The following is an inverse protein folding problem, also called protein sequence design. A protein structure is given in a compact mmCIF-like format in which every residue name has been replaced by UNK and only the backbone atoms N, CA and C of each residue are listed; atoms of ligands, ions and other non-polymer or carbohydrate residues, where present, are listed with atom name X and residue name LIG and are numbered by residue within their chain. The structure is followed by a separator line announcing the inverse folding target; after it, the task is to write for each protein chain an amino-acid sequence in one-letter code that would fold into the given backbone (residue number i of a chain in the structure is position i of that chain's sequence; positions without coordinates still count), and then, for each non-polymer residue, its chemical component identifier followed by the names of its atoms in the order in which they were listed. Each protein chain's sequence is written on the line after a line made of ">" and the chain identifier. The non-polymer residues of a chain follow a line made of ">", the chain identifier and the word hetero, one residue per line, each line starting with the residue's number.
data_IF_901249640183
#
_entry.id   IF_901249640183
#
_cell.length_a   1.000
_cell.length_b   1.000
_cell.length_c   1.000
_cell.angle_alpha   90.00
_cell.angle_beta   90.00
_cell.angle_gamma   90.00
#
_symmetry.space_group_name_H-M   'P 1'
#
loop_
_entity.id
_entity.type
_entity.pdbx_description
1 polymer ?
#
# COMPACT_ATOMS: atom_id res chain seq x y z
N UNK A 1 1.03 -27.11 -4.52
CA UNK A 1 1.48 -25.76 -3.64
C UNK A 1 0.96 -24.97 -4.02
N UNK A 2 0.50 -23.78 -2.90
CA UNK A 2 0.48 -22.68 -3.76
C UNK A 2 1.79 -22.13 -3.97
N UNK A 3 1.66 -21.30 -5.39
CA UNK A 3 2.63 -20.49 -6.06
C UNK A 3 3.74 -19.43 -4.90
N UNK A 4 5.41 -19.95 -5.04
CA UNK A 4 5.99 -19.05 -4.16
C UNK A 4 5.88 -17.60 -4.74
N UNK A 5 6.09 -16.85 -3.38
CA UNK A 5 6.11 -15.33 -3.86
C UNK A 5 7.24 -14.62 -2.83
N UNK A 6 8.12 -13.41 -3.59
CA UNK A 6 8.58 -12.88 -2.85
C UNK A 6 7.78 -11.27 -2.70
N UNK A 7 8.02 -11.41 -1.30
CA UNK A 7 7.38 -9.81 -0.77
C UNK A 7 8.22 -8.92 -0.71
N UNK A 8 8.18 -7.43 -1.42
CA UNK A 8 9.26 -6.24 -1.66
C UNK A 8 8.52 -5.29 -0.90
N UNK A 9 9.59 -5.04 -0.38
CA UNK A 9 9.36 -3.45 0.70
C UNK A 9 10.49 -3.07 0.59
N UNK A 10 10.18 -1.73 0.49
CA UNK A 10 11.21 -0.67 0.26
C UNK A 10 10.88 1.02 1.17
N UNK A 11 11.74 1.24 2.30
CA UNK A 11 11.52 2.24 3.00
C UNK A 11 12.98 3.15 3.50
N UNK A 12 12.42 4.23 3.45
CA UNK A 12 13.77 5.15 3.26
C UNK A 12 13.26 6.11 4.83
N UNK A 13 14.14 6.65 6.06
CA UNK A 13 13.73 7.47 6.99
C UNK A 13 12.84 7.01 7.83
N UNK A 14 11.81 5.78 7.78
CA UNK A 14 10.57 5.71 8.25
C UNK A 14 11.21 4.17 9.26
N UNK A 15 11.68 4.45 10.48
CA UNK A 15 12.24 3.00 11.17
C UNK A 15 10.62 2.51 11.98
N UNK A 16 9.90 3.77 12.26
CA UNK A 16 9.13 3.61 12.79
C UNK A 16 7.92 2.88 12.51
N UNK A 17 7.61 2.92 10.92
CA UNK A 17 6.35 2.65 10.28
C UNK A 17 7.35 1.12 9.83
N UNK A 18 8.15 0.58 9.67
CA UNK A 18 8.70 -0.70 9.63
C UNK A 18 8.34 -1.33 10.57
N UNK A 19 8.97 -0.79 12.15
CA UNK A 19 8.49 -1.27 13.47
C UNK A 19 6.98 -1.91 13.21
N UNK A 20 6.19 -1.56 12.66
CA UNK A 20 4.46 -1.89 12.89
C UNK A 20 4.46 -2.82 11.51
N UNK A 21 5.07 -2.88 10.26
CA UNK A 21 4.66 -3.56 9.45
C UNK A 21 5.62 -4.57 9.18
N UNK A 22 6.49 -5.07 9.57
CA UNK A 22 7.61 -5.98 9.21
C UNK A 22 6.70 -6.97 10.41
N UNK A 23 5.68 -6.63 11.64
CA UNK A 23 5.24 -8.06 12.62
C UNK A 23 4.36 -8.53 11.59
N UNK A 24 3.19 -7.90 11.16
CA UNK A 24 2.36 -8.27 10.31
C UNK A 24 2.57 -9.61 9.63
N UNK A 25 3.87 -9.78 8.65
CA UNK A 25 4.20 -10.76 7.56
C UNK A 25 3.80 -12.19 8.51
N UNK A 26 4.34 -12.26 9.74
CA UNK A 26 3.64 -13.32 10.60
C UNK A 26 2.48 -13.93 10.53
N UNK A 27 1.82 -13.14 10.21
CA UNK A 27 -0.02 -13.34 10.10
C UNK A 27 -0.56 -13.37 9.03
N UNK A 28 0.20 -13.77 7.72
CA UNK A 28 -0.31 -14.32 6.44
C UNK A 28 -0.69 -15.66 6.56
N UNK A 29 -1.71 -15.85 6.10
CA UNK A 29 -2.39 -17.03 5.82
C UNK A 29 -0.96 -17.89 4.79
N UNK A 30 -0.91 -17.19 3.52
CA UNK A 30 -0.01 -17.61 2.45
C UNK A 30 1.26 -17.68 3.27
N UNK A 31 1.86 -19.28 3.02
CA UNK A 31 2.75 -19.67 3.86
C UNK A 31 4.32 -19.63 3.17
N UNK A 32 4.02 -19.69 1.47
CA UNK A 32 4.99 -19.52 0.67
C UNK A 32 5.83 -19.00 0.18
N UNK A 33 6.41 -17.99 0.92
CA UNK A 33 6.95 -16.79 0.61
C UNK A 33 8.37 -16.46 1.19
N UNK A 34 8.84 -15.90 0.55
CA UNK A 34 9.90 -15.04 0.87
C UNK A 34 10.07 -13.31 1.20
N UNK A 35 10.31 -12.79 2.18
CA UNK A 35 10.78 -11.03 2.75
C UNK A 35 11.80 -10.95 1.71
N UNK A 36 11.25 -10.01 1.70
CA UNK A 36 12.83 -8.65 1.02
C UNK A 36 12.44 -7.17 1.50
N UNK A 37 13.48 -6.66 2.34
CA UNK A 37 13.55 -5.49 2.48
C UNK A 37 14.89 -4.40 1.71
N UNK A 38 14.44 -3.78 1.42
CA UNK A 38 15.26 -2.44 0.55
C UNK A 38 15.28 -1.27 1.33
N UNK A 39 15.87 -1.15 2.56
CA UNK A 39 16.30 -0.13 3.52
C UNK A 39 17.04 0.70 3.88
N UNK A 40 17.37 1.99 4.01
CA UNK A 40 18.65 2.81 4.42
C UNK A 40 19.06 2.55 5.60
N UNK A 41 20.10 2.64 6.01
CA UNK A 41 20.70 1.67 7.23
C UNK A 41 20.22 1.86 9.12
N UNK A 42 19.13 2.59 9.07
CA UNK A 42 18.28 3.02 10.10
C UNK A 42 17.10 2.33 9.63
N UNK A 43 16.59 1.93 8.74
CA UNK A 43 15.28 0.58 8.18
C UNK A 43 15.97 -0.75 8.58
N UNK A 44 17.30 -0.71 8.25
CA UNK A 44 18.05 -2.26 8.29
C UNK A 44 18.05 -2.37 9.64
N UNK A 45 18.06 -1.17 10.50
CA UNK A 45 18.15 -2.14 12.26
C UNK A 45 16.94 -2.42 12.78
N UNK A 46 15.95 -1.69 12.27
CA UNK A 46 14.83 -2.30 12.82
C UNK A 46 14.59 -3.81 12.40
N UNK A 47 15.09 -4.59 11.31
CA UNK A 47 15.23 -5.55 10.57
C UNK A 47 15.91 -6.61 11.96
N UNK A 48 17.37 -6.06 12.53
CA UNK A 48 18.04 -6.77 13.72
C UNK A 48 17.46 -6.54 14.81
N UNK A 49 16.27 -5.31 15.34
CA UNK A 49 15.73 -5.22 16.36
C UNK A 49 14.89 -6.07 16.44
N UNK A 50 13.87 -6.74 15.94
CA UNK A 50 13.26 -7.48 15.20
C UNK A 50 13.53 -8.58 15.46
N UNK A 51 14.66 -9.01 15.39
CA UNK A 51 15.50 -10.40 14.85
C UNK A 51 15.32 -11.18 13.97
N UNK A 52 14.87 -10.45 12.90
CA UNK A 52 14.53 -11.01 11.30
C UNK A 52 15.65 -10.90 10.50
N UNK A 53 16.38 -10.52 10.87
CA UNK A 53 17.90 -10.40 9.50
C UNK A 53 18.28 -11.37 9.61
N UNK A 54 18.27 -12.83 9.69
CA UNK A 54 18.82 -13.83 9.36
C UNK A 54 17.18 -14.71 8.82
N UNK A 55 16.53 -14.10 8.48
CA UNK A 55 14.77 -14.36 8.01
C UNK A 55 14.28 -13.89 7.07
N UNK A 56 14.88 -12.90 6.31
CA UNK A 56 15.12 -12.16 5.47
C UNK A 56 15.73 -11.67 4.63
N UNK A 57 15.76 -11.49 3.56
CA UNK A 57 16.89 -10.68 2.40
C UNK A 57 16.69 -9.23 2.71
N UNK A 58 17.86 -8.32 3.14
CA UNK A 58 18.10 -7.17 3.21
C UNK A 58 19.04 -6.43 2.17
N UNK A 59 18.99 -5.41 1.44
CA UNK A 59 19.46 -4.97 0.80
C UNK A 59 19.49 -3.49 1.18
N UNK A 60 21.12 -3.15 1.59
CA UNK A 60 21.04 -1.17 1.42
C UNK A 60 20.53 -0.42 0.67
N UNK A 61 19.71 0.61 0.73
CA UNK A 61 19.68 1.68 -0.35
C UNK A 61 19.21 3.25 0.41
N UNK A 62 20.01 4.06 0.46
CA UNK A 62 19.57 5.51 1.02
C UNK A 62 19.79 6.32 0.15
N UNK A 63 18.88 6.30 -1.44
CA UNK A 63 18.78 7.30 -2.01
C UNK A 63 17.40 7.85 -2.48
N UNK A 64 16.54 8.72 -2.70
CA UNK A 64 15.31 9.15 -2.94
C UNK A 64 14.92 8.71 -4.04
N UNK A 65 14.91 7.53 -4.68
CA UNK A 65 14.16 6.83 -5.46
C UNK A 65 13.39 5.61 -5.26
N UNK A 66 12.14 5.49 -5.27
CA UNK A 66 11.42 4.63 -5.35
C UNK A 66 11.36 3.42 -6.15
N UNK A 67 11.83 3.75 -7.38
CA UNK A 67 11.85 2.86 -8.60
C UNK A 67 13.07 2.35 -8.46
N UNK A 68 14.01 2.92 -8.56
CA UNK A 68 15.24 2.14 -7.93
C UNK A 68 15.54 0.96 -7.12
N UNK A 69 14.97 1.75 -5.80
CA UNK A 69 14.54 1.04 -4.61
C UNK A 69 13.80 -0.78 -5.09
N UNK A 70 12.99 -0.40 -5.75
CA UNK A 70 11.72 -1.71 -6.17
C UNK A 70 12.56 -2.49 -7.31
N UNK A 71 13.36 -2.13 -7.89
CA UNK A 71 14.04 -3.27 -8.76
C UNK A 71 15.21 -3.55 -8.40
N UNK A 72 15.86 -2.81 -6.99
CA UNK A 72 16.91 -3.89 -6.40
C UNK A 72 16.04 -4.68 -5.51
N UNK A 73 14.99 -4.61 -4.81
CA UNK A 73 14.14 -5.57 -4.08
C UNK A 73 13.85 -6.82 -5.69
N UNK A 74 13.51 -6.29 -6.63
CA UNK A 74 13.03 -7.45 -7.81
C UNK A 74 14.33 -8.57 -8.38
N UNK A 75 15.32 -7.40 -8.55
CA UNK A 75 16.92 -8.75 -7.93
C UNK A 75 17.35 -9.33 -7.53
N UNK A 76 16.81 -9.23 -6.40
CA UNK A 76 16.56 -10.36 -5.20
C UNK A 76 15.58 -11.29 -5.19
N UNK A 77 14.71 -10.95 -5.98
CA UNK A 77 13.39 -11.90 -5.61
C UNK A 77 13.18 -13.00 -6.75
N UNK A 78 13.48 -14.45 -6.08
CA UNK A 78 13.83 -15.30 -6.74
C UNK A 78 12.01 -16.56 -6.72
N UNK A 79 11.30 -15.85 -6.68
CA UNK A 79 9.99 -16.29 -6.73
C UNK A 79 9.28 -15.98 -8.14
N UNK A 80 8.22 -16.71 -8.77
CA UNK A 80 7.70 -16.55 -9.48
C UNK A 80 6.04 -15.27 -9.99
N UNK A 81 6.30 -15.05 -8.60
CA UNK A 81 5.49 -13.82 -8.37
C UNK A 81 5.87 -13.29 -7.47
N UNK A 82 5.93 -11.82 -7.51
CA UNK A 82 6.25 -10.52 -6.73
C UNK A 82 5.44 -9.63 -6.56
N UNK A 83 5.05 -9.95 -5.08
CA UNK A 83 4.22 -8.43 -4.63
C UNK A 83 4.89 -7.24 -4.02
N UNK A 84 4.38 -6.48 -4.06
CA UNK A 84 4.68 -5.02 -3.72
C UNK A 84 4.07 -4.32 -2.69
N UNK A 85 4.46 -3.65 -0.76
CA UNK A 85 3.65 -2.85 -0.09
C UNK A 85 4.40 -1.97 0.33
N UNK A 86 3.91 -0.83 0.97
CA UNK A 86 4.71 0.52 1.28
C UNK A 86 5.04 -0.17 2.66
N UNK A 87 6.49 0.73 3.05
CA UNK A 87 6.65 0.79 4.73
C UNK A 87 5.64 1.03 5.30
N UNK A 88 5.13 1.71 5.02
CA UNK A 88 3.56 2.38 6.23
C UNK A 88 2.42 1.86 5.98
N UNK A 89 1.91 0.82 5.44
CA UNK A 89 0.83 -0.09 5.15
C UNK A 89 1.40 -1.60 6.27
N UNK A 90 -0.07 -2.41 6.39
CA UNK A 90 -0.33 -3.66 6.78
C UNK A 90 -1.33 -4.36 6.34
N UNK A 91 -0.36 -5.25 5.82
CA UNK A 91 -1.71 -5.93 5.41
C UNK A 91 -2.65 -7.30 6.45
N UNK A 92 -3.50 -7.13 5.88
CA UNK A 92 -4.20 -8.24 6.76
C UNK A 92 -3.87 -9.38 6.32
N UNK A 93 -4.67 -10.49 7.41
CA UNK A 93 -3.92 -11.93 7.67
C UNK A 93 -3.83 -12.66 6.17
N UNK A 94 -5.22 -12.84 5.24
CA UNK A 94 -5.56 -13.30 4.05
C UNK A 94 -4.89 -12.89 2.81
N UNK A 95 -4.20 -11.49 3.38
CA UNK A 95 -4.32 -10.81 1.83
C UNK A 95 -3.13 -11.33 0.60
N UNK A 96 -1.83 -11.92 1.00
CA UNK A 96 -0.94 -12.18 0.54
C UNK A 96 -1.76 -13.41 -0.59
N UNK A 97 -2.71 -14.47 0.36
CA UNK A 97 -2.92 -15.34 -0.51
C UNK A 97 -3.66 -14.96 -1.51
N UNK A 98 -4.81 -13.70 -1.36
CA UNK A 98 -6.20 -13.13 -2.07
C UNK A 98 -5.54 -12.37 -3.17
N UNK A 99 -4.35 -11.58 -3.18
CA UNK A 99 -3.69 -11.11 -4.20
C UNK A 99 -3.41 -11.77 -4.93
N UNK A 100 -2.78 -12.68 -4.60
CA UNK A 100 -1.81 -14.24 -5.97
C UNK A 100 -3.40 -14.87 -5.74
N UNK A 101 -4.39 -15.12 -5.64
CA UNK A 101 -5.27 -16.17 -6.37
C UNK A 101 -5.13 -15.92 -7.96
N UNK A 102 -5.80 -14.62 -7.91
CA UNK A 102 -6.07 -14.76 -10.01
C UNK A 102 -4.56 -14.94 -10.20
N UNK A 103 -3.81 -15.05 -10.10
CA UNK A 103 -2.45 -16.04 -10.98
C UNK A 103 -2.45 -17.53 -11.12
N UNK A 104 -3.40 -18.12 -10.60
CA UNK A 104 -4.03 -19.34 -11.42
C UNK A 104 -4.61 -19.61 -12.62
N UNK A 105 -4.75 -18.15 -13.46
CA UNK A 105 -4.87 -17.91 -14.56
C UNK A 105 -3.26 -16.98 -15.12
N UNK A 106 -3.15 -18.12 -16.14
CA UNK A 106 -1.83 -17.82 -17.00
C UNK A 106 -1.94 -15.93 -17.69
N UNK A 107 -2.86 -15.60 -17.96
CA UNK A 107 -2.91 -14.61 -18.67
C UNK A 107 -3.15 -13.49 -17.77
N UNK A 108 -3.34 -13.22 -16.30
CA UNK A 108 -3.14 -12.89 -15.62
C UNK A 108 -1.79 -12.05 -15.21
N UNK A 109 -1.11 -10.69 -15.49
CA UNK A 109 0.44 -10.62 -15.34
C UNK A 109 0.64 -9.63 -13.79
N UNK A 110 -0.30 -9.26 -13.64
CA UNK A 110 -0.94 -8.24 -12.66
C UNK A 110 -1.67 -8.13 -11.45
N UNK A 111 -1.70 -7.97 -10.06
CA UNK A 111 -2.83 -7.85 -9.30
C UNK A 111 -2.55 -6.75 -8.22
N UNK A 112 -3.72 -6.09 -8.18
CA UNK A 112 -3.98 -4.95 -7.10
C UNK A 112 -5.02 -5.54 -6.16
N UNK A 113 -4.88 -5.01 -5.16
CA UNK A 113 -6.41 -4.79 -4.33
C UNK A 113 -6.61 -3.50 -3.30
N UNK A 114 -7.93 -3.54 -2.32
CA UNK A 114 -7.92 -2.24 -1.86
C UNK A 114 -7.27 -2.11 -0.54
N UNK A 115 -7.36 -0.46 -0.52
CA UNK A 115 -6.58 0.37 0.17
C UNK A 115 -7.29 0.72 1.10
N UNK A 116 -7.27 0.64 2.66
CA UNK A 116 -7.93 1.20 3.84
C UNK A 116 -6.78 2.44 4.10
N UNK A 117 -7.66 3.31 4.33
CA UNK A 117 -7.01 4.96 4.73
C UNK A 117 -6.60 4.74 6.04
N UNK A 118 -6.10 5.95 6.89
CA UNK A 118 -5.64 6.22 7.92
C UNK A 118 -6.17 5.67 9.45
N UNK A 119 -7.63 5.91 8.98
CA UNK A 119 -8.77 5.34 10.06
C UNK A 119 -9.00 3.48 10.09
N UNK A 120 -8.29 3.03 9.41
CA UNK A 120 -8.31 1.68 9.24
C UNK A 120 -9.61 0.75 8.90
N UNK A 121 -10.43 2.00 9.15
CA UNK A 121 -11.79 1.40 8.45
C UNK A 121 -12.58 2.06 7.35
N UNK A 122 -12.15 3.13 6.76
CA UNK A 122 -12.70 3.82 5.93
C UNK A 122 -11.58 3.08 4.22
N UNK A 123 -12.50 2.95 2.83
CA UNK A 123 -11.10 2.97 1.88
C UNK A 123 -10.63 4.50 1.40
N UNK A 124 -9.48 4.17 0.89
CA UNK A 124 -8.58 5.23 0.44
C UNK A 124 -9.05 5.08 -0.76
N UNK A 125 -8.68 3.69 -1.31
CA UNK A 125 -8.43 3.24 -3.21
C UNK A 125 -9.29 2.38 -2.80
N UNK A 126 -9.91 2.17 -4.13
CA UNK A 126 -10.66 0.54 -4.65
C UNK A 126 -10.60 0.68 -5.92
N UNK A 127 -9.61 0.50 -6.80
CA UNK A 127 -9.48 0.52 -8.22
C UNK A 127 -10.19 1.62 -9.18
N UNK A 128 -9.00 1.57 -10.26
CA UNK A 128 -9.28 2.52 -11.14
C UNK A 128 -8.38 2.44 -12.15
N UNK A 129 -9.10 2.67 -13.40
CA UNK A 129 -8.09 2.70 -14.41
C UNK A 129 -7.28 4.34 -14.68
N UNK A 130 -6.39 3.92 -15.82
CA UNK A 130 -5.35 5.30 -15.91
C UNK A 130 -5.62 5.67 -17.52
N UNK A 131 -5.95 6.26 -18.14
CA UNK A 131 -5.28 6.90 -19.26
C UNK A 131 -4.24 7.64 -19.77
N UNK A 132 -3.60 7.63 -21.16
CA UNK A 132 -2.35 8.11 -21.38
C UNK A 132 -2.22 9.55 -20.55
N UNK A 133 -2.44 10.10 -20.25
CA UNK A 133 -2.67 11.31 -19.28
C UNK A 133 -1.82 11.28 -17.59
N UNK A 134 -2.31 10.11 -17.66
CA UNK A 134 -2.03 9.47 -15.97
C UNK A 134 -3.29 9.90 -15.44
N UNK A 135 -4.83 10.25 -15.96
CA UNK A 135 -5.42 10.78 -14.94
C UNK A 135 -6.28 9.56 -14.76
N UNK A 136 -6.85 9.23 -13.87
CA UNK A 136 -7.74 8.49 -13.15
C UNK A 136 -8.86 8.01 -13.85
N UNK A 137 -9.14 6.82 -14.39
CA UNK A 137 -10.39 6.60 -14.48
C UNK A 137 -11.29 5.78 -14.00
N UNK A 138 -12.32 6.12 -13.43
CA UNK A 138 -13.43 5.28 -12.84
C UNK A 138 -13.86 3.46 -13.66
N UNK A 139 -13.35 2.59 -12.74
CA UNK A 139 -14.32 1.38 -13.10
C UNK A 139 -15.06 0.89 -12.44
N UNK A 140 -16.17 0.29 -12.32
CA UNK A 140 -17.37 -0.42 -11.94
C UNK A 140 -16.43 -1.72 -11.38
N UNK A 141 -16.35 -1.73 -10.08
CA UNK A 141 -15.63 -2.90 -9.30
C UNK A 141 -16.74 -3.02 -8.37
N UNK A 142 -16.71 -4.24 -8.39
CA UNK A 142 -17.76 -5.25 -6.49
C UNK A 142 -16.51 -5.00 -6.08
N UNK A 143 -17.51 -4.73 -4.50
CA UNK A 143 -16.40 -4.55 -3.45
C UNK A 143 -15.96 -5.57 -2.66
N UNK A 144 -16.49 -7.10 -3.31
CA UNK A 144 -16.09 -8.24 -2.89
C UNK A 144 -15.74 -9.21 -3.72
N UNK A 145 -15.57 -9.22 -5.08
CA UNK A 145 -15.68 -10.02 -5.86
C UNK A 145 -13.91 -10.13 -6.88
N UNK A 146 -13.29 -10.56 -7.39
CA UNK A 146 -12.48 -10.17 -7.96
C UNK A 146 -12.80 -9.85 -9.40
N UNK A 147 -12.04 -8.77 -10.14
CA UNK A 147 -12.66 -8.17 -11.11
C UNK A 147 -11.51 -8.37 -11.99
N UNK A 148 -11.46 -9.46 -12.79
CA UNK A 148 -10.51 -9.60 -13.81
C UNK A 148 -10.42 -8.46 -15.72
N UNK A 149 -9.48 -7.42 -15.71
CA UNK A 149 -9.45 -7.00 -17.21
C UNK A 149 -8.23 -7.03 -17.89
N UNK A 150 -8.84 -6.97 -19.38
CA UNK A 150 -7.60 -6.84 -19.93
C UNK A 150 -6.66 -5.85 -19.87
N UNK A 151 -5.12 -6.19 -20.00
CA UNK A 151 -4.08 -5.43 -19.75
C UNK A 151 -4.30 -3.69 -20.00
N UNK A 152 -4.69 -4.25 -21.18
CA UNK A 152 -4.99 -2.50 -22.25
C UNK A 152 -6.01 -1.73 -21.48
N UNK A 153 -6.90 -2.40 -20.38
CA UNK A 153 -7.46 -1.37 -19.56
C UNK A 153 -6.64 -0.38 -18.45
N UNK A 154 -5.29 -0.50 -18.49
CA UNK A 154 -4.42 0.00 -17.67
C UNK A 154 -4.94 0.33 -15.86
N UNK A 155 -5.47 -0.71 -15.43
CA UNK A 155 -6.02 -0.42 -14.21
C UNK A 155 -4.71 -0.04 -13.11
N UNK A 156 -4.86 0.88 -12.21
CA UNK A 156 -3.67 1.57 -11.65
C UNK A 156 -3.17 0.69 -10.64
N UNK A 157 -2.30 -0.20 -10.41
CA UNK A 157 -1.92 -1.01 -9.87
C UNK A 157 -0.96 -0.55 -8.62
N UNK A 158 -2.04 0.47 -7.50
CA UNK A 158 -1.20 1.09 -6.54
C UNK A 158 -0.34 0.33 -5.88
N UNK A 159 0.95 1.41 -5.65
CA UNK A 159 1.93 0.68 -5.78
C UNK A 159 2.00 0.33 -3.76
N UNK A 160 1.31 0.45 -2.92
CA UNK A 160 1.03 0.25 -1.80
C UNK A 160 0.41 -1.21 -1.44
N UNK A 161 0.00 -1.60 -2.83
CA UNK A 161 -0.79 -3.02 -2.51
C UNK A 161 -0.95 -3.67 -4.03
N UNK A 162 0.02 -4.45 -4.17
CA UNK A 162 0.09 -5.16 -6.32
C UNK A 162 0.64 -6.27 -6.02
N UNK A 163 0.77 -7.13 -7.25
CA UNK A 163 1.90 -8.45 -7.38
C UNK A 163 1.78 -8.40 -9.09
N UNK A 164 2.85 -8.94 -9.33
CA UNK A 164 2.88 -9.14 -11.14
C UNK A 164 3.51 -10.57 -11.04
N UNK A 165 3.39 -10.78 -12.20
CA UNK A 165 4.37 -11.94 -12.77
C UNK A 165 5.90 -11.36 -12.69
N UNK A 166 6.67 -11.83 -11.76
CA UNK A 166 7.93 -11.52 -12.07
C UNK A 166 8.48 -11.33 -13.51
N UNK A 167 8.42 -12.73 -14.42
CA UNK A 167 9.08 -12.54 -15.95
C UNK A 167 8.31 -11.28 -16.62
N UNK A 168 7.00 -10.95 -16.33
CA UNK A 168 6.36 -9.96 -17.07
C UNK A 168 6.96 -8.32 -16.60
N UNK A 169 7.26 -8.36 -15.56
CA UNK A 169 7.40 -7.24 -15.23
C UNK A 169 9.24 -6.97 -15.11
N UNK A 170 10.08 -8.20 -14.81
CA UNK A 170 11.19 -8.10 -15.42
C UNK A 170 11.59 -7.67 -17.04
N UNK A 171 10.82 -8.11 -17.82
CA UNK A 171 10.61 -8.52 -19.41
C UNK A 171 10.66 -6.60 -19.73
N UNK A 172 9.86 -5.86 -19.07
CA UNK A 172 9.48 -4.85 -19.32
C UNK A 172 11.19 -3.61 -18.82
N UNK A 173 11.98 -4.42 -17.80
CA UNK A 173 12.75 -3.25 -17.25
C UNK A 173 12.45 -3.16 -15.63
N UNK A 174 11.29 -3.31 -15.12
CA UNK A 174 10.95 -3.08 -13.79
C UNK A 174 10.20 -1.88 -13.72
N UNK A 175 10.63 -0.99 -13.00
CA UNK A 175 10.30 0.25 -12.15
C UNK A 175 11.52 0.96 -13.10
N UNK A 176 10.70 2.23 -14.08
CA UNK A 176 11.69 3.08 -14.55
C UNK A 176 12.59 3.98 -13.45
N UNK A 177 14.04 4.13 -13.22
CA UNK A 177 14.05 4.34 -12.75
C UNK A 177 14.17 6.45 -12.32
N UNK A 178 14.26 6.67 -13.81
CA UNK A 178 13.52 8.29 -14.04
C UNK A 178 12.34 8.47 -13.17
N UNK A 179 11.37 7.93 -12.74
CA UNK A 179 10.22 7.90 -11.99
C UNK A 179 10.54 8.47 -10.63
N UNK A 180 11.36 8.63 -9.50
CA UNK A 180 12.08 8.49 -8.37
C UNK A 180 11.17 8.65 -7.52
N UNK A 181 9.70 9.33 -7.94
CA UNK A 181 8.45 9.04 -6.68
C UNK A 181 7.09 9.63 -7.93
N UNK A 182 5.97 9.26 -7.21
CA UNK A 182 4.57 9.22 -8.48
C UNK A 182 4.52 8.87 -9.56
N UNK A 183 3.66 8.36 -10.32
CA UNK A 183 3.54 7.69 -11.12
C UNK A 183 4.18 6.62 -11.90
N UNK A 184 5.17 5.75 -11.26
CA UNK A 184 6.08 4.63 -11.35
C UNK A 184 5.37 3.51 -11.52
N UNK A 185 4.76 3.25 -10.83
CA UNK A 185 3.68 2.33 -10.86
C UNK A 185 2.31 2.20 -12.30
N UNK A 186 2.13 3.57 -12.64
CA UNK A 186 0.97 3.78 -13.31
C UNK A 186 1.84 3.58 -15.00
N UNK A 187 3.36 3.96 -15.13
CA UNK A 187 4.32 4.04 -16.15
C UNK A 187 4.48 2.44 -16.14
N UNK A 188 4.76 1.14 -15.49
CA UNK A 188 4.74 -0.11 -15.35
C UNK A 188 3.44 -0.76 -15.93
N UNK A 189 2.05 -0.16 -15.74
CA UNK A 189 0.84 -0.65 -16.22
C UNK A 189 0.83 -0.50 -18.00
N UNK A 190 0.59 0.93 -17.81
CA UNK A 190 1.15 0.87 -19.21
C UNK A 190 2.26 0.23 -20.12
N UNK A 191 3.15 0.40 -19.56
CA UNK A 191 4.46 -0.34 -20.76
C UNK A 191 4.20 -1.88 -20.48
N UNK A 192 3.33 -2.24 -19.53
CA UNK A 192 2.58 -4.00 -20.01
C UNK A 192 1.20 -4.30 -20.84
N UNK A 193 1.18 -3.15 -21.58
CA UNK A 193 -0.09 -3.14 -22.38
C UNK A 193 0.49 -4.30 -23.94
N UNK A 194 1.99 -3.46 -24.42
CA UNK A 194 2.28 -4.77 -25.47
C UNK A 194 2.55 -5.52 -25.57
N UNK A 195 2.37 -6.13 -24.03
CA UNK A 195 2.56 -7.59 -23.28
C UNK A 195 1.71 -8.68 -23.72
N UNK A 196 0.32 -7.65 -23.65
CA UNK A 196 -1.03 -8.48 -23.40
C UNK A 196 -0.57 -8.88 -22.17
N UNK A 197 -1.90 -9.71 -22.04
CA UNK A 197 -2.44 -10.53 -20.59
C UNK A 197 -3.81 -9.85 -20.06
N UNK A 198 -3.90 -9.35 -18.13
CA UNK A 198 -4.77 -9.11 -17.68
C UNK A 198 -4.40 -8.60 -16.58
N UNK A 199 -5.26 -7.87 -15.73
CA UNK A 199 -4.86 -7.14 -14.68
C UNK A 199 -6.30 -7.51 -13.31
N UNK A 200 -5.96 -8.16 -12.39
CA UNK A 200 -7.02 -8.02 -11.33
C UNK A 200 -7.02 -7.23 -10.41
N UNK A 201 -8.65 -7.00 -10.30
CA UNK A 201 -8.40 -6.27 -9.38
C UNK A 201 -9.37 -6.73 -8.08
N UNK A 202 -8.44 -6.89 -6.78
CA UNK A 202 -8.98 -8.05 -5.98
C UNK A 202 -9.43 -7.48 -4.42
N UNK A 203 -10.72 -7.12 -4.22
CA UNK A 203 -11.34 -6.09 -3.05
C UNK A 203 -11.06 -6.77 -1.69
N UNK A 204 -11.02 -7.94 -1.79
CA UNK A 204 -10.44 -8.39 -0.46
C UNK A 204 -9.35 -8.68 0.01
N UNK A 205 -8.17 -8.24 -1.18
CA UNK A 205 -6.48 -8.48 -0.88
C UNK A 205 -6.17 -7.00 -0.45
N UNK A 206 -6.69 -6.69 1.30
CA UNK A 206 -6.75 -5.56 1.39
C UNK A 206 -5.28 -5.11 2.39
N UNK A 207 -4.91 -3.91 2.55
CA UNK A 207 -4.02 -3.23 3.27
C UNK A 207 -4.59 -1.93 4.19
N UNK A 208 -4.08 -1.93 5.40
CA UNK A 208 -4.07 -0.71 6.29
C UNK A 208 -3.03 0.44 5.90
N UNK A 209 -3.10 1.64 5.21
CA UNK A 209 -2.06 2.05 4.85
C UNK A 209 -2.08 3.55 6.03
N UNK A 210 -1.20 3.70 6.72
CA UNK A 210 -0.57 4.01 7.69
C UNK A 210 -0.45 5.36 7.09
N UNK A 211 -0.45 6.34 7.39
CA UNK A 211 0.23 8.46 7.01
C UNK A 211 1.50 8.47 7.73
N UNK A 212 2.71 8.43 7.28
CA UNK A 212 3.24 9.61 7.79
C UNK A 212 4.04 10.43 6.80
N UNK A 213 4.72 11.00 8.06
CA UNK A 213 5.61 12.15 7.28
C UNK A 213 6.61 11.86 6.41
N UNK A 214 6.95 12.56 5.54
CA UNK A 214 8.25 12.06 4.94
C UNK A 214 9.12 13.86 4.20
N UNK A 215 10.18 13.59 3.37
CA UNK A 215 11.12 14.88 3.22
C UNK A 215 9.98 15.70 2.06
N UNK A 216 8.48 15.08 1.63
CA UNK A 216 7.91 15.59 0.71
C UNK A 216 6.67 15.93 1.41
N UNK A 217 6.61 15.72 2.21
CA UNK A 217 4.90 15.94 3.39
C UNK A 217 5.19 16.32 5.17
N UNK A 218 4.91 17.26 5.58
CA UNK A 218 4.75 17.61 7.16
C UNK A 218 3.87 16.40 7.35
N UNK A 219 3.88 16.31 8.84
CA UNK A 219 3.32 15.27 9.51
C UNK A 219 1.69 16.30 9.85
N UNK A 220 1.04 17.46 9.15
CA UNK A 220 0.04 17.62 9.07
C UNK A 220 -0.38 17.71 7.83
N UNK A 221 0.46 16.58 6.61
CA UNK A 221 -0.08 16.25 4.93
C UNK A 221 0.32 17.28 4.56
N UNK A 222 0.21 18.22 5.01
CA UNK A 222 1.09 19.57 3.37
C UNK A 222 1.72 19.23 2.93
N UNK A 223 1.97 19.31 1.62
CA UNK A 223 3.53 19.01 0.70
C UNK A 223 4.79 19.46 1.35
N UNK A 224 5.52 19.57 0.82
CA UNK A 224 6.53 20.48 0.93
C UNK A 224 7.64 20.61 -0.52
N UNK A 225 7.33 19.95 -1.17
CA UNK A 225 8.02 20.17 -2.74
C UNK A 225 7.22 19.22 -3.69
N UNK A 226 6.96 19.73 -4.92
CA UNK A 226 6.49 19.09 -5.78
C UNK A 226 7.00 18.55 -7.34
N UNK A 227 8.58 19.26 -7.08
CA UNK A 227 9.24 19.20 -8.05
C UNK A 227 9.06 17.49 -8.62
N UNK A 228 9.77 16.26 -7.94
CA UNK A 228 9.55 14.67 -8.41
C UNK A 228 7.68 14.52 -8.97
N UNK A 229 6.61 15.38 -8.51
CA UNK A 229 5.41 15.62 -9.28
C UNK A 229 5.52 15.85 -10.89
N UNK A 230 5.96 17.12 -10.42
CA UNK A 230 5.94 17.58 -12.17
C UNK A 230 6.97 16.77 -12.99
N UNK A 231 7.94 16.76 -12.19
CA UNK A 231 9.25 15.64 -13.43
C UNK A 231 8.76 14.07 -13.45
N UNK A 232 8.23 13.89 -13.06
CA UNK A 232 7.36 12.10 -13.42
C UNK A 232 6.33 12.23 -14.44
N UNK A 233 5.28 13.62 -13.84
CA UNK A 233 4.35 13.79 -14.82
C UNK A 233 4.90 14.14 -16.31
N UNK A 234 5.81 14.91 -16.50
CA UNK A 234 6.53 15.22 -17.95
C UNK A 234 6.80 14.30 -18.44
N UNK A 235 7.92 12.71 -17.62
CA UNK A 235 8.14 11.94 -18.45
C UNK A 235 7.18 11.07 -18.74
N UNK A 236 5.62 10.79 -18.04
CA UNK A 236 4.90 10.17 -18.20
C UNK A 236 4.63 10.65 -19.50
N UNK A 237 3.85 11.75 -19.71
CA UNK A 237 2.92 12.44 -21.09
C UNK A 237 4.21 12.05 -22.00
N UNK A 238 5.55 12.15 -21.97
CA UNK A 238 6.49 11.73 -22.87
C UNK A 238 6.26 10.94 -23.86
N UNK A 239 5.84 9.78 -22.85
CA UNK A 239 6.25 8.44 -23.05
C UNK A 239 4.88 7.71 -23.39
N UNK A 240 3.84 8.35 -22.69
CA UNK A 240 2.47 7.53 -23.12
C UNK A 240 1.36 8.50 -23.83
N UNK A 241 1.22 9.99 -23.47
CA UNK A 241 0.83 10.91 -24.34
C UNK A 241 0.97 11.21 -25.61
N UNK A 242 0.02 11.21 -26.32
CA UNK A 242 0.00 12.14 -27.77
C UNK A 242 0.30 13.25 -27.54
N UNK A 243 1.67 13.96 -28.27
CA UNK A 243 1.72 15.44 -28.56
C UNK A 243 0.93 16.41 -28.31
N UNK A 244 -0.09 16.25 -28.62
CA UNK A 244 -0.97 17.11 -29.22
C UNK A 244 -1.79 17.72 -27.60
N UNK A 245 -1.87 16.45 -26.97
CA UNK A 245 -2.60 16.66 -25.55
C UNK A 245 -1.87 16.82 -24.26
N UNK A 246 -0.28 17.19 -24.30
CA UNK A 246 0.40 16.80 -23.75
C UNK A 246 0.15 18.57 -22.67
N UNK A 247 0.22 19.52 -23.72
CA UNK A 247 -0.12 20.92 -22.68
C UNK A 247 -1.08 20.58 -21.88
N UNK A 248 -2.57 20.24 -22.57
CA UNK A 248 -3.54 20.00 -22.00
C UNK A 248 -3.27 19.45 -20.66
N UNK A 249 -2.76 18.12 -20.48
CA UNK A 249 -2.62 17.22 -19.82
C UNK A 249 -1.57 18.15 -18.55
N UNK A 250 -0.76 19.00 -19.02
CA UNK A 250 0.31 19.56 -17.69
C UNK A 250 -0.75 21.04 -17.17
N UNK A 251 -1.29 21.75 -17.90
CA UNK A 251 -2.41 22.70 -17.07
C UNK A 251 -3.65 22.12 -16.28
N UNK A 252 -3.59 20.62 -16.68
CA UNK A 252 -4.68 19.79 -15.56
C UNK A 252 -4.22 19.17 -14.68
N UNK A 253 -2.89 18.78 -14.47
CA UNK A 253 -1.82 18.80 -13.39
C UNK A 253 -1.38 20.33 -12.68
N UNK A 254 -1.26 21.18 -13.14
CA UNK A 254 -1.19 22.39 -12.89
C UNK A 254 -2.14 22.76 -11.88
N UNK A 255 -3.74 22.82 -12.65
CA UNK A 255 -4.83 23.06 -11.60
C UNK A 255 -5.34 22.80 -10.53
N UNK A 256 -4.62 20.86 -10.77
CA UNK A 256 -5.21 19.90 -9.71
C UNK A 256 -4.15 20.02 -8.64
N UNK A 257 -3.03 20.44 -8.25
CA UNK A 257 -1.88 20.75 -7.95
C UNK A 257 -2.28 22.13 -6.89
N UNK A 258 -3.04 23.06 -7.56
CA UNK A 258 -3.46 24.14 -6.52
C UNK A 258 -4.79 23.97 -6.24
N UNK A 259 -5.46 23.12 -6.62
CA UNK A 259 -6.91 23.00 -5.81
C UNK A 259 -6.47 22.29 -4.68
N UNK A 260 -5.47 21.26 -4.63
CA UNK A 260 -5.15 20.25 -3.57
C UNK A 260 -4.50 21.27 -2.67
N UNK A 261 -3.54 22.31 -3.03
CA UNK A 261 -2.95 23.05 -1.69
C UNK A 261 -3.87 24.42 -1.23
N UNK A 262 -5.42 24.59 -2.11
CA UNK A 262 -5.78 25.54 -1.39
C UNK A 262 -7.12 24.97 -0.33
N UNK A 263 -7.10 23.60 -0.84
CA UNK A 263 -7.75 22.49 0.15
C UNK A 263 -6.91 22.32 1.80
N UNK A 264 -5.44 21.93 1.26
CA UNK A 264 -4.79 22.32 2.88
C UNK A 264 -4.72 23.87 2.99
N UNK A 265 -4.89 24.71 2.94
CA UNK A 265 -4.84 26.01 3.21
C UNK A 265 -6.72 26.35 3.78
N UNK A 266 -7.25 25.28 3.56
CA UNK A 266 -9.05 25.63 3.82
C UNK A 266 -8.62 24.58 5.34
N UNK A 267 -7.81 24.08 5.13
CA UNK A 267 -7.78 23.29 6.23
C UNK A 267 -6.46 23.41 7.47
N UNK A 268 -6.10 24.98 7.23
CA UNK A 268 -4.99 25.45 8.04
C UNK A 268 -3.87 24.42 8.06
N UNK A 269 -3.31 23.89 7.24
CA UNK A 269 -2.17 22.84 7.07
C UNK A 269 -0.91 23.83 6.33
N UNK A 270 -1.11 25.04 5.44
CA UNK A 270 -0.54 25.77 4.78
C UNK A 270 -1.12 26.97 5.21
N UNK A 271 -0.09 28.12 4.77
CA UNK A 271 -0.25 29.27 4.34
C UNK A 271 -0.19 29.68 3.20
N UNK A 272 -0.66 31.21 2.98
CA UNK A 272 -0.87 31.51 1.70
C UNK A 272 0.52 31.45 1.50
N UNK A 273 1.33 32.41 1.94
CA UNK A 273 2.94 32.25 1.69
C UNK A 273 3.89 30.76 1.22
N UNK A 274 3.03 29.73 1.57
CA UNK A 274 3.71 28.38 1.11
C UNK A 274 3.55 27.55 -0.49
N UNK A 275 2.34 28.32 -0.83
CA UNK A 275 1.82 27.50 -1.73
C UNK A 275 2.74 28.35 -3.40
N UNK A 276 3.32 29.54 -3.43
CA UNK A 276 3.77 30.04 -4.38
C UNK A 276 4.99 29.01 -4.51
N UNK A 277 6.19 28.59 -3.45
CA UNK A 277 7.13 28.34 -3.76
C UNK A 277 6.88 26.55 -4.08
N UNK A 278 5.60 26.29 -3.56
CA UNK A 278 5.28 24.52 -3.81
C UNK A 278 5.42 24.70 -5.53
N UNK A 279 4.11 25.45 -6.13
CA UNK A 279 3.89 25.88 -7.43
C UNK A 279 5.23 25.99 -8.08
N UNK A 280 6.73 26.83 -7.52
CA UNK A 280 7.73 27.24 -8.05
C UNK A 280 8.43 25.68 -8.54
N UNK A 281 8.08 24.89 -7.45
CA UNK A 281 9.15 23.38 -7.35
C UNK A 281 8.27 22.26 -8.51
N UNK A 282 6.63 22.67 -8.33
CA UNK A 282 6.43 21.92 -9.62
C UNK A 282 6.73 22.43 -10.76
N UNK A 283 6.49 23.67 -11.40
CA UNK A 283 7.45 24.12 -12.59
C UNK A 283 8.79 23.60 -13.00
N UNK A 284 9.68 24.00 -12.17
CA UNK A 284 10.89 23.39 -12.15
C UNK A 284 11.12 21.38 -12.56
N UNK A 285 10.30 21.63 -11.71
CA UNK A 285 10.33 19.70 -11.83
C UNK A 285 9.32 19.24 -13.34
N UNK A 286 8.81 19.80 -13.80
CA UNK A 286 8.18 19.68 -14.96
C UNK A 286 8.98 20.02 -16.30
N UNK A 287 9.56 21.13 -15.79
CA UNK A 287 10.87 21.76 -17.06
C UNK A 287 12.30 20.39 -17.09
N UNK A 288 12.21 19.84 -15.75
CA UNK A 288 13.84 18.89 -15.46
C UNK A 288 13.18 17.52 -16.21
N UNK A 289 11.50 17.17 -16.29
CA UNK A 289 11.11 16.16 -16.99
C UNK A 289 11.24 16.11 -18.50
N UNK A 290 11.16 17.44 -18.87
CA UNK A 290 10.66 17.71 -20.31
C UNK A 290 12.01 17.42 -20.90
N UNK A 291 13.05 17.94 -20.01
CA UNK A 291 14.68 17.57 -20.35
C UNK A 291 15.68 16.43 -20.11
N UNK A 292 14.85 15.79 -19.41
CA UNK A 292 15.32 14.71 -19.12
C UNK A 292 15.66 13.46 -20.00
N UNK A 293 16.51 12.55 -19.42
CA UNK A 293 16.77 11.55 -20.61
C UNK A 293 15.55 10.16 -20.45
N UNK A 294 15.16 9.74 -21.52
CA UNK A 294 14.21 9.14 -21.30
C UNK A 294 14.48 7.60 -21.95
N UNK A 295 15.06 6.91 -22.28
CA UNK A 295 15.27 5.79 -22.62
C UNK A 295 14.16 4.52 -21.97
N UNK A 296 13.68 3.82 -22.87
CA UNK A 296 13.31 2.28 -22.49
C UNK A 296 14.10 1.93 -21.38
N UNK A 297 13.32 1.39 -20.40
CA UNK A 297 14.46 0.39 -18.92
C UNK A 297 14.46 -0.74 -19.36
N UNK A 298 15.95 -1.03 -19.63
CA UNK A 298 16.52 -2.84 -20.24
C UNK A 298 16.01 -3.83 -19.69
N UNK A 299 15.47 -4.94 -19.73
CA UNK A 299 15.02 -6.05 -19.45
C UNK A 299 15.83 -6.49 -17.76
N UNK A 300 15.46 -6.57 -16.62
CA UNK A 300 16.25 -7.13 -15.77
C UNK A 300 16.15 -8.96 -16.10
N UNK A 301 17.62 -9.12 -15.22
CA UNK A 301 18.45 -10.61 -15.15
C UNK A 301 17.91 -11.54 -14.04
N UNK A 302 17.64 -12.57 -14.70
CA UNK A 302 16.99 -13.55 -13.21
C UNK A 302 17.51 -13.64 -12.08
N UNK A 303 16.40 -13.48 -11.28
CA UNK A 303 17.45 -13.51 -9.74
C UNK A 303 18.65 -14.73 -9.35
N UNK A 304 19.67 -14.27 -9.01
CA UNK A 304 20.56 -15.41 -8.96
C UNK A 304 20.56 -15.50 -7.41
N UNK A 305 20.43 -15.21 -6.75
CA UNK A 305 20.16 -15.05 -5.04
C UNK A 305 18.76 -16.18 -4.97
N UNK A 306 19.13 -17.33 -3.93
CA UNK A 306 18.05 -18.31 -3.82
C UNK A 306 17.18 -17.88 -3.12
N UNK A 307 16.30 -18.38 -3.20
CA UNK A 307 14.76 -18.25 -2.10
C UNK A 307 14.86 -18.36 -0.86
N UNK A 308 14.35 -17.47 -0.10
CA UNK A 308 14.69 -17.53 1.40
C UNK A 308 13.39 -17.61 1.89
N UNK A 309 12.86 -18.67 2.20
CA UNK A 309 11.59 -18.99 3.20
C UNK A 309 11.42 -17.71 4.33
N UNK A 310 10.57 -16.89 4.35
CA UNK A 310 10.14 -16.25 5.61
C UNK A 310 9.87 -17.44 6.28
N UNK A 311 10.24 -17.50 8.06
CA UNK A 311 9.55 -17.85 9.18
C UNK A 311 8.09 -17.40 9.49
N UNK A 312 7.17 -18.57 9.58
CA UNK A 312 5.97 -17.38 9.97
C UNK A 312 5.19 -18.14 11.55
N UNK A 313 6.07 -18.99 12.03
CA UNK A 313 5.42 -19.53 12.93
C UNK A 313 4.31 -20.64 12.74
N UNK A 314 2.93 -20.78 13.43
CA UNK A 314 2.32 -21.53 13.07
C UNK A 314 1.20 -20.78 12.12
N UNK A 315 0.95 -19.60 11.91
CA UNK A 315 0.13 -18.63 11.27
C UNK A 315 -1.05 -18.94 12.03
N UNK A 316 -2.04 -17.73 11.47
CA UNK A 316 -3.25 -17.58 12.05
C UNK A 316 -4.30 -18.54 11.65
N UNK A 317 -5.00 -19.50 12.31
CA UNK A 317 -6.07 -20.58 11.71
C UNK A 317 -7.18 -20.25 11.85
N UNK A 318 -7.50 -18.94 12.58
CA UNK A 318 -8.67 -17.99 12.91
C UNK A 318 -8.65 -17.04 12.98
N UNK A 319 -9.53 -15.71 13.45
CA UNK A 319 -9.67 -14.24 13.57
C UNK A 319 -10.64 -14.49 15.17
N UNK A 320 -9.98 -13.86 16.29
CA UNK A 320 -11.01 -13.34 17.37
C UNK A 320 -11.17 -12.16 17.75
N UNK A 321 -12.06 -11.28 17.99
CA UNK A 321 -12.58 -9.94 18.26
C UNK A 321 -13.12 -10.20 20.09
N UNK A 322 -12.10 -9.47 20.79
CA UNK A 322 -12.26 -9.48 21.81
C UNK A 322 -12.80 -7.99 22.20
N UNK A 323 -13.61 -7.77 23.02
CA UNK A 323 -14.21 -6.28 23.31
C UNK A 323 -13.81 -5.98 24.82
N UNK A 324 -13.49 -4.68 25.14
CA UNK A 324 -13.28 -4.19 26.31
C UNK A 324 -13.90 -2.94 26.58
N UNK A 325 -14.09 -2.46 28.30
CA UNK A 325 -14.26 -1.41 28.40
C UNK A 325 -12.71 -0.55 28.82
N UNK A 326 -13.60 0.66 29.11
CA UNK A 326 -11.59 1.33 29.67
C UNK A 326 -11.24 0.74 30.77
N UNK A 327 -12.26 0.42 31.76
CA UNK A 327 -11.39 -0.66 33.38
C UNK A 327 -10.93 -2.01 32.68
N UNK A 328 -11.28 -2.34 32.07
CA UNK A 328 -10.70 -3.87 31.26
C UNK A 328 -9.45 -3.79 30.25
N UNK A 329 -9.29 -2.49 29.32
CA UNK A 329 -8.58 -2.08 28.75
C UNK A 329 -6.99 -2.92 28.84
N UNK A 330 -6.14 -2.58 29.98
CA UNK A 330 -4.98 -3.24 30.26
C UNK A 330 -4.67 -4.61 30.36
N UNK A 331 -5.62 -5.12 30.91
CA UNK A 331 -5.90 -7.36 31.22
C UNK A 331 -6.20 -7.51 29.60
N UNK A 332 -6.90 -6.58 29.37
CA UNK A 332 -7.44 -7.00 27.54
C UNK A 332 -6.31 -7.42 26.46
N UNK A 333 -5.08 -5.80 27.09
CA UNK A 333 -4.23 -5.56 26.03
C UNK A 333 -3.04 -6.69 26.39
N UNK A 334 -2.60 -6.39 27.36
CA UNK A 334 -1.69 -7.59 28.11
C UNK A 334 -1.89 -9.02 27.64
N UNK A 335 -3.26 -10.04 27.75
CA UNK A 335 -3.56 -10.71 27.07
C UNK A 335 -3.63 -10.96 25.24
N UNK A 336 -4.09 -10.12 24.68
CA UNK A 336 -3.63 -10.04 23.24
C UNK A 336 -2.02 -9.88 23.08
N UNK A 337 -1.21 -9.27 23.27
CA UNK A 337 0.11 -9.55 23.74
C UNK A 337 0.53 -10.93 23.68
N UNK A 338 0.36 -11.63 24.41
CA UNK A 338 0.33 -12.97 25.18
C UNK A 338 0.15 -13.90 23.81
N UNK A 339 -1.09 -13.77 23.33
CA UNK A 339 -1.59 -14.29 22.09
C UNK A 339 -1.29 -14.27 20.89
N UNK A 340 -1.05 -13.08 20.83
CA UNK A 340 -0.15 -12.65 19.19
C UNK A 340 1.20 -13.09 19.14
N UNK A 341 1.88 -13.36 20.38
CA UNK A 341 3.23 -14.10 20.58
C UNK A 341 3.14 -15.29 20.19
N UNK A 342 2.10 -16.30 20.48
CA UNK A 342 1.90 -17.54 20.38
C UNK A 342 1.47 -17.98 18.65
N UNK A 343 0.41 -16.27 18.05
CA UNK A 343 1.12 -16.54 16.36
C UNK A 343 -0.34 -17.65 15.74
N UNK A 344 -1.30 -18.13 16.82
CA UNK A 344 -2.10 -18.87 16.42
C UNK A 344 -3.98 -18.69 15.86
N UNK A 345 -3.55 -17.29 16.05
CA UNK A 345 -5.19 -16.59 15.61
C UNK A 345 -4.36 -14.58 15.47
N UNK A 346 -5.56 -14.22 14.94
CA UNK A 346 -5.32 -13.22 14.03
C UNK A 346 -6.31 -12.26 15.50
N UNK A 347 -5.56 -11.28 16.10
CA UNK A 347 -6.71 -10.38 17.29
C UNK A 347 -7.35 -9.20 16.97
N UNK A 348 -8.20 -9.17 17.23
CA UNK A 348 -8.91 -7.57 16.93
C UNK A 348 -9.41 -7.53 18.56
N UNK A 349 -8.60 -6.59 19.03
CA UNK A 349 -9.43 -5.70 20.19
C UNK A 349 -10.32 -4.56 19.79
N UNK A 350 -11.43 -4.86 20.27
CA UNK A 350 -12.51 -3.67 20.03
C UNK A 350 -12.77 -2.86 21.51
N UNK A 351 -11.90 -1.75 21.79
CA UNK A 351 -11.85 -0.68 22.79
C UNK A 351 -13.67 0.37 22.22
N UNK A 352 -14.67 -0.25 23.40
CA UNK A 352 -15.50 0.68 23.24
C UNK A 352 -15.87 1.53 24.27
N UNK A 353 -15.69 2.77 24.22
CA UNK A 353 -16.14 4.10 25.18
C UNK A 353 -17.89 4.14 25.00
N UNK A 354 -18.77 4.51 26.28
CA UNK A 354 -20.07 5.21 26.28
C UNK A 354 -20.03 6.88 25.29
N UNK A 355 -19.92 7.04 24.32
CA UNK A 355 -19.62 8.22 23.55
C UNK A 355 -19.83 7.86 21.60
N UNK A 356 -20.27 8.32 21.00
CA UNK A 356 -20.27 9.25 19.76
C UNK A 356 -18.73 9.16 18.94
N UNK A 357 -17.99 8.70 19.66
CA UNK A 357 -16.59 8.76 18.90
C UNK A 357 -16.13 8.34 17.56
N UNK A 358 -16.29 8.54 16.94
CA UNK A 358 -15.98 7.63 15.21
C UNK A 358 -14.57 6.49 15.93
N UNK A 359 -14.86 5.25 15.19
CA UNK A 359 -14.50 4.06 14.81
C UNK A 359 -13.18 4.72 14.58
N UNK A 360 -11.49 3.76 14.83
CA UNK A 360 -10.59 3.73 13.88
C UNK A 360 -9.81 2.72 14.53
N UNK A 361 -9.30 1.74 13.40
CA UNK A 361 -8.77 0.52 13.65
C UNK A 361 -7.57 0.93 13.15
N UNK A 362 -6.50 0.25 13.67
CA UNK A 362 -4.93 0.33 13.69
C UNK A 362 -4.06 -0.86 14.34
N UNK A 363 -2.79 -1.27 13.30
CA UNK A 363 -2.47 -2.60 14.29
C UNK A 363 -0.92 -2.17 14.91
N UNK A 364 -1.26 -2.98 15.87
CA UNK A 364 -0.16 -2.63 17.41
C UNK A 364 1.15 -3.42 17.21
N UNK A 365 2.04 -3.06 17.00
CA UNK A 365 3.49 -3.34 16.47
C UNK A 365 3.46 -4.92 17.50
N UNK A 366 2.94 -4.98 18.61
CA UNK A 366 2.98 -6.46 18.95
C UNK A 366 2.32 -7.47 18.41
N UNK A 367 1.80 -7.22 17.31
CA UNK A 367 1.45 -8.39 16.31
C UNK A 367 -0.68 -8.49 16.47
N UNK A 368 -1.28 -7.62 16.32
CA UNK A 368 -2.43 -7.67 16.69
C UNK A 368 -3.08 -6.14 16.59
N UNK A 369 -4.51 -6.47 15.93
CA UNK A 369 -5.49 -4.88 15.69
C UNK A 369 -5.90 -4.42 17.03
N UNK A 370 -5.83 -3.04 17.01
CA UNK A 370 -6.56 -2.10 17.59
C UNK A 370 -7.86 -1.30 17.08
N UNK A 371 -9.08 -1.92 17.48
CA UNK A 371 -10.09 -0.87 17.18
C UNK A 371 -10.54 -0.36 18.00
N UNK A 372 -10.13 1.22 18.09
CA UNK A 372 -11.31 1.90 19.02
C UNK A 372 -11.97 2.92 18.77
N UNK A 373 -13.34 2.88 19.74
CA UNK A 373 -14.41 3.48 18.72
C UNK A 373 -15.63 3.95 20.57
N UNK A 374 -16.42 4.60 19.84
CA UNK A 374 -17.82 5.24 21.10
C UNK A 374 -19.25 3.98 20.59
N UNK A 375 -19.33 3.05 21.28
CA UNK A 375 -20.29 2.71 21.58
C UNK A 375 -21.98 3.26 20.73
N UNK A 376 -21.58 4.64 20.66
CA UNK A 376 -23.20 5.22 19.81
C UNK A 376 -22.37 5.46 18.14
N UNK A 377 -21.34 5.83 17.95
CA UNK A 377 -20.25 6.67 17.11
C UNK A 377 -20.44 5.55 15.52
N UNK A 378 -20.08 6.45 14.35
CA UNK A 378 -20.19 5.56 13.31
C UNK A 378 -19.24 5.06 13.23
N UNK A 379 -19.24 3.72 12.49
CA UNK A 379 -17.75 3.50 11.89
C UNK A 379 -17.82 3.81 10.85
N UNK A 380 -18.65 3.78 9.74
CA UNK A 380 -18.20 3.97 8.38
C UNK A 380 -19.09 5.31 8.33
N UNK A 381 -18.47 5.96 6.95
CA UNK A 381 -19.00 6.98 6.92
C UNK A 381 -20.50 7.56 6.38
N UNK A 382 -21.18 6.02 5.75
CA UNK A 382 -22.71 6.37 5.66
C UNK A 382 -23.24 6.13 7.03
N UNK A 383 -22.77 5.37 7.97
CA UNK A 383 -23.21 5.60 9.31
C UNK A 383 -23.88 6.78 9.57
N UNK A 384 -25.34 6.95 10.24
CA UNK A 384 -25.70 8.02 11.22
C UNK A 384 -24.44 8.07 12.17
N UNK A 385 -24.62 10.14 12.18
CA UNK A 385 -23.19 10.08 13.47
C UNK A 385 -23.43 9.65 14.85
N UNK A 386 -24.79 9.26 15.14
CA UNK A 386 -25.63 8.60 16.46
C UNK A 386 -25.90 7.73 16.00
N UNK A 387 -25.82 6.37 16.56
CA UNK A 387 -26.59 5.38 16.62
C UNK A 387 -26.99 4.89 18.24
N UNK A 388 -28.27 4.55 18.77
CA UNK A 388 -28.34 3.70 19.62
C UNK A 388 -28.32 2.16 19.42
N UNK A 389 -27.78 1.69 20.11
CA UNK A 389 -27.50 -0.12 20.24
C UNK A 389 -27.12 -0.33 21.34
N UNK A 390 -27.57 -1.55 21.68
CA UNK A 390 -26.61 -2.40 22.80
C UNK A 390 -25.78 -2.95 22.79
N UNK A 391 -24.65 -2.61 23.37
CA UNK A 391 -23.16 -3.07 23.51
C UNK A 391 -22.74 -4.57 22.70
N UNK A 392 -23.80 -6.10 23.03
CA UNK A 392 -24.09 -6.71 22.19
C UNK A 392 -24.19 -6.84 20.91
N UNK A 393 -24.39 -5.85 20.18
CA UNK A 393 -25.54 -5.19 19.34
C UNK A 393 -24.01 -5.12 17.93
N UNK A 394 -23.29 -3.78 19.06
CA UNK A 394 -22.12 -3.55 18.25
C UNK A 394 -21.34 -3.69 18.28
N UNK A 395 -20.91 -5.09 19.31
CA UNK A 395 -19.66 -6.28 19.02
C UNK A 395 -20.28 -7.07 17.70
N UNK A 396 -21.16 -7.35 17.74
CA UNK A 396 -21.40 -8.41 16.31
C UNK A 396 -21.33 -7.46 15.29
N UNK A 397 -21.68 -6.43 14.81
CA UNK A 397 -21.76 -6.05 13.91
C UNK A 397 -20.12 -5.60 13.32
N UNK A 398 -19.41 -4.82 14.52
CA UNK A 398 -17.98 -4.53 13.95
C UNK A 398 -17.36 -6.17 13.65
N UNK A 399 -17.79 -6.84 14.36
CA UNK A 399 -17.03 -8.56 14.35
C UNK A 399 -17.75 -9.17 12.86
N UNK A 400 -18.57 -9.07 12.18
CA UNK A 400 -19.28 -9.62 11.18
C UNK A 400 -18.67 -8.48 10.44
N UNK A 401 -18.12 -7.35 10.35
CA UNK A 401 -17.89 -6.26 9.55
C UNK A 401 -16.26 -6.64 8.88
N UNK A 402 -15.56 -6.92 10.64
CA UNK A 402 -14.09 -7.45 10.16
C UNK A 402 -13.69 -8.48 9.69
N UNK A 403 -14.66 -9.97 9.63
CA UNK A 403 -14.56 -11.28 9.44
C UNK A 403 -14.42 -11.13 8.04
N UNK A 404 -15.23 -10.46 7.13
CA UNK A 404 -15.58 -10.67 6.21
C UNK A 404 -14.47 -10.55 5.22
N UNK A 405 -13.54 -9.73 6.00
CA UNK A 405 -11.64 -9.53 5.11
C UNK A 405 -10.61 -9.62 6.11
N UNK A 406 -10.92 -9.90 7.55
CA UNK A 406 -9.70 -10.76 8.38
C UNK A 406 -9.47 -12.30 8.72
N UNK A 407 -10.69 -12.57 8.54
CA UNK A 407 -10.06 -14.44 8.48
C UNK A 407 -9.41 -14.77 7.81
N UNK A 408 -8.13 -15.97 8.40
CA UNK A 408 -7.78 -16.46 6.98
C UNK A 408 -8.30 -17.15 6.53
N UNK A 409 -9.47 -17.97 6.58
CA UNK A 409 -9.84 -18.97 5.73
C UNK A 409 -10.92 -18.28 5.15
N UNK A 410 -11.53 -17.31 4.58
CA UNK A 410 -12.02 -16.58 3.54
C UNK A 410 -11.66 -16.04 2.43
#
# INVERSE_FOLDING_TARGET
>A
MSEAASVIIVSRRRPDELRRNLPAFRLQSHRNFELILVADPPGLAVARELNLSDRMKLVEFDEANISAARNLGLAQAAAPLVAFIDDDATPEPPWLARLLAPFDDSDVVASTGFVRGRNGISMQWQGVATDETGADIALDVNEQETTVLPIARCVKTHGTNCAFRRAALARIGGFDPAFRFFLDETDVTHRLVPQGGKTAIVPLAQVHHGFAANASRKANRAPTDLAQIGRSAALFLRRHCPPDRRDAALDALRSGQAERLAHHRAERRLSTEDEAPLMESLERGITEGQMADLSDPQALPEATVAFRPFPQGPGPRRHEVRSCGLWGYRKALAQARADAAAGDKAITLLRLSRTTRFHASRFDPAGFWVQRGGLFGRSLRSDPLVRFWRRADRIKRETARIDAFRSPES
#
